data_IF_391831304764
#
_entry.id   IF_391831304764
#
_cell.length_a   1.000
_cell.length_b   1.000
_cell.length_c   1.000
_cell.angle_alpha   90.00
_cell.angle_beta   90.00
_cell.angle_gamma   90.00
#
_symmetry.space_group_name_H-M   'P 1'
#
loop_
_entity.id
_entity.type
_entity.pdbx_description
1 polymer ?
#
# COMPACT_ATOMS: atom_id res chain seq x y z
N UNK A 1 22.86 -4.26 11.54
CA UNK A 1 21.70 -4.59 9.98
C UNK A 1 21.61 -5.49 9.31
N UNK A 2 21.20 -6.85 9.55
CA UNK A 2 21.49 -7.53 8.23
C UNK A 2 20.51 -7.26 6.93
N UNK A 3 21.33 -7.45 6.20
CA UNK A 3 20.32 -7.11 4.94
C UNK A 3 19.59 -8.48 4.52
N UNK A 4 18.33 -9.01 5.11
CA UNK A 4 17.54 -9.92 4.29
C UNK A 4 17.42 -9.98 3.01
N UNK A 5 18.35 -10.85 1.55
CA UNK A 5 17.64 -10.90 0.69
C UNK A 5 16.87 -11.82 0.51
N UNK A 6 15.26 -11.55 0.15
CA UNK A 6 14.70 -12.32 -0.32
C UNK A 6 14.67 -13.37 -1.40
N UNK A 7 14.47 -14.69 -1.27
CA UNK A 7 14.81 -15.38 -2.32
C UNK A 7 13.47 -14.77 -3.57
N UNK A 8 13.75 -15.34 -4.40
CA UNK A 8 12.21 -14.90 -5.73
C UNK A 8 11.04 -15.83 -5.55
N UNK A 9 11.15 -16.54 -4.96
CA UNK A 9 9.79 -17.17 -4.75
C UNK A 9 9.11 -16.67 -3.80
N UNK A 10 10.00 -16.16 -2.27
CA UNK A 10 9.69 -15.06 -1.66
C UNK A 10 9.05 -13.82 -1.81
N UNK A 11 9.77 -13.13 -3.14
CA UNK A 11 9.28 -12.11 -3.53
C UNK A 11 7.75 -12.42 -4.27
N UNK A 12 7.91 -13.37 -4.92
CA UNK A 12 6.63 -13.81 -5.78
C UNK A 12 5.31 -14.00 -4.81
N UNK A 13 5.47 -15.14 -3.20
CA UNK A 13 4.59 -15.29 -2.57
C UNK A 13 4.13 -13.64 -2.23
N UNK A 14 5.13 -12.98 -1.59
CA UNK A 14 4.90 -11.83 -1.11
C UNK A 14 3.86 -10.88 -2.37
N UNK A 15 4.04 -10.76 -3.56
CA UNK A 15 3.49 -10.23 -4.33
C UNK A 15 1.94 -10.66 -4.91
N UNK A 16 1.81 -12.13 -4.95
CA UNK A 16 0.44 -12.81 -4.61
C UNK A 16 -0.49 -12.40 -3.64
N UNK A 17 0.80 -12.03 -2.47
CA UNK A 17 0.05 -12.04 -1.10
C UNK A 17 -0.68 -10.54 -0.58
N UNK A 18 -0.21 -9.78 -1.82
CA UNK A 18 -0.55 -8.61 -1.93
C UNK A 18 -1.98 -8.19 -2.93
N UNK A 19 -1.81 -9.32 -3.86
CA UNK A 19 -2.95 -9.47 -4.43
C UNK A 19 -4.21 -9.48 -4.06
N UNK A 20 -4.49 -10.61 -3.22
CA UNK A 20 -5.41 -11.31 -2.38
C UNK A 20 -5.94 -9.93 -1.51
N UNK A 21 -4.64 -9.05 -0.77
CA UNK A 21 -4.96 -8.18 -0.03
C UNK A 21 -5.47 -6.87 -0.85
N UNK A 22 -5.63 -6.38 -1.65
CA UNK A 22 -6.32 -5.59 -2.69
C UNK A 22 -7.86 -6.61 -2.60
N UNK A 23 -7.70 -7.60 -3.16
CA UNK A 23 -9.14 -7.96 -3.15
C UNK A 23 -9.97 -7.96 -2.01
N UNK A 24 -9.43 -8.60 -0.94
CA UNK A 24 -9.78 -8.68 0.65
C UNK A 24 -10.56 -7.36 0.70
N UNK A 25 -9.84 -6.04 0.34
CA UNK A 25 -9.81 -4.82 0.81
C UNK A 25 -10.65 -3.51 -0.37
N UNK A 26 -11.04 -3.79 -1.79
CA UNK A 26 -12.13 -3.90 -2.34
C UNK A 26 -13.39 -4.63 -1.99
N UNK A 27 -13.51 -6.06 -1.54
CA UNK A 27 -14.58 -6.59 -1.20
C UNK A 27 -14.95 -5.84 -0.02
N UNK A 28 -14.13 -6.02 1.12
CA UNK A 28 -14.24 -5.12 2.53
C UNK A 28 -14.79 -3.84 2.60
N UNK A 29 -14.79 -2.87 1.70
CA UNK A 29 -14.79 -1.64 0.99
C UNK A 29 -16.41 -1.45 0.81
N UNK A 30 -16.84 -2.48 -0.56
CA UNK A 30 -17.94 -2.55 -0.70
C UNK A 30 -19.14 -2.62 0.11
N UNK A 31 -18.64 -4.08 0.84
CA UNK A 31 -19.41 -4.61 2.06
C UNK A 31 -19.84 -3.72 3.49
N UNK A 32 -18.81 -2.72 3.90
CA UNK A 32 -19.17 -1.86 4.54
C UNK A 32 -19.18 -0.13 4.33
N UNK A 33 -19.72 0.05 2.71
CA UNK A 33 -19.82 1.20 2.98
C UNK A 33 -20.99 1.53 3.31
N UNK A 34 -21.45 2.58 4.13
CA UNK A 34 -22.27 3.55 4.69
C UNK A 34 -21.74 3.03 6.39
N UNK A 35 -20.70 2.31 6.52
CA UNK A 35 -20.53 2.01 8.19
C UNK A 35 -20.48 3.06 8.97
N UNK A 36 -21.23 3.50 9.84
CA UNK A 36 -20.94 4.53 10.44
C UNK A 36 -20.73 3.82 12.23
N UNK A 37 -19.91 4.52 12.81
CA UNK A 37 -18.71 4.52 13.92
C UNK A 37 -19.15 5.44 14.65
N UNK A 38 -19.90 5.59 15.94
CA UNK A 38 -19.94 7.06 17.03
C UNK A 38 -21.08 7.61 16.21
N UNK A 39 -21.60 7.89 15.21
CA UNK A 39 -22.62 8.16 14.22
C UNK A 39 -21.89 9.05 12.97
N UNK A 40 -20.95 8.78 12.96
CA UNK A 40 -20.34 8.91 11.63
C UNK A 40 -19.47 8.04 10.98
N UNK A 41 -20.21 8.24 9.45
CA UNK A 41 -20.01 7.75 8.30
C UNK A 41 -18.12 7.10 8.11
N UNK A 42 -17.32 5.97 8.31
CA UNK A 42 -16.43 5.74 8.10
C UNK A 42 -15.78 5.27 7.32
N UNK A 43 -14.61 6.05 5.94
CA UNK A 43 -14.49 5.92 5.21
C UNK A 43 -13.06 5.77 4.79
N UNK A 44 -12.25 5.77 3.64
CA UNK A 44 -11.06 6.04 3.65
C UNK A 44 -10.04 5.00 3.99
N UNK A 45 -9.17 6.05 4.90
CA UNK A 45 -8.05 5.63 5.73
C UNK A 45 -8.86 4.96 7.23
N UNK A 46 -9.76 5.08 7.64
CA UNK A 46 -10.08 4.77 8.85
C UNK A 46 -11.21 3.34 8.59
N UNK A 47 -11.63 3.24 7.47
CA UNK A 47 -12.17 2.16 6.79
C UNK A 47 -10.80 1.23 7.02
N UNK A 48 -9.86 1.42 6.45
CA UNK A 48 -8.67 0.57 5.86
C UNK A 48 -7.93 0.29 7.45
N UNK A 49 -7.96 1.56 8.75
CA UNK A 49 -7.29 1.09 9.95
C UNK A 49 -7.91 -0.45 10.32
N UNK A 50 -9.78 -0.57 10.11
CA UNK A 50 -10.63 -1.63 10.34
C UNK A 50 -9.79 -2.55 9.82
N UNK A 51 -9.96 -3.05 9.11
CA UNK A 51 -9.65 -3.83 7.95
C UNK A 51 -8.38 -4.60 8.16
N UNK A 52 -6.99 -3.49 8.11
CA UNK A 52 -5.63 -3.97 8.16
C UNK A 52 -5.18 -4.71 9.59
N UNK A 53 -6.35 -4.82 10.86
CA UNK A 53 -5.63 -5.75 11.94
C UNK A 53 -6.18 -7.07 11.59
N UNK A 54 -7.31 -6.87 11.06
CA UNK A 54 -7.93 -8.50 10.50
C UNK A 54 -7.42 -9.40 9.44
N UNK A 55 -6.78 -8.31 8.18
CA UNK A 55 -5.93 -8.49 7.36
C UNK A 55 -4.55 -9.28 7.94
N UNK A 56 -3.78 -8.71 8.84
CA UNK A 56 -2.64 -9.12 9.33
C UNK A 56 -2.88 -10.17 9.92
N UNK A 57 -3.80 -10.79 10.74
CA UNK A 57 -4.03 -11.72 11.42
C UNK A 57 -4.48 -13.04 10.27
N UNK A 58 -5.09 -12.97 9.12
CA UNK A 58 -5.15 -14.02 8.36
C UNK A 58 -3.98 -14.77 7.91
N UNK A 59 -4.80 -16.04 7.89
CA UNK A 59 -3.96 -17.16 7.64
C UNK A 59 -2.79 -17.44 6.91
N UNK A 60 -3.11 -16.93 5.96
CA UNK A 60 -2.83 -16.66 4.15
C UNK A 60 -1.02 -15.86 4.30
N UNK A 61 -0.79 -15.49 5.49
CA UNK A 61 0.67 -14.87 5.51
C UNK A 61 1.34 -16.37 6.26
N UNK A 62 1.16 -17.23 6.20
CA UNK A 62 1.64 -18.69 6.99
C UNK A 62 1.82 -19.66 5.45
N UNK A 63 1.10 -19.07 4.45
CA UNK A 63 1.40 -19.46 3.32
C UNK A 63 2.48 -19.78 2.50
N UNK A 64 3.09 -20.73 2.39
CA UNK A 64 3.89 -20.98 1.33
C UNK A 64 4.03 -20.99 -0.38
N UNK A 65 5.04 -20.50 -1.43
CA UNK A 65 4.02 -20.24 -2.75
C UNK A 65 3.25 -21.23 -3.22
N UNK A 66 3.32 -22.78 -2.94
CA UNK A 66 2.71 -23.65 -3.08
C UNK A 66 1.26 -23.89 -2.82
N UNK A 67 0.94 -23.56 -1.62
CA UNK A 67 -0.21 -23.49 -0.92
C UNK A 67 -1.16 -21.96 -1.60
N UNK A 68 -0.16 -21.02 -1.59
CA UNK A 68 -0.95 -19.68 -2.51
C UNK A 68 -1.09 -20.35 -3.97
N UNK A 69 -0.45 -20.75 -4.57
CA UNK A 69 -1.17 -21.19 -5.71
C UNK A 69 -2.48 -22.29 -5.95
N UNK A 70 -2.29 -22.83 -5.05
CA UNK A 70 -3.71 -23.83 -4.71
C UNK A 70 -4.66 -22.89 -4.61
N UNK A 71 -4.87 -21.55 -3.83
CA UNK A 71 -5.33 -21.45 -3.31
C UNK A 71 -6.33 -20.65 -4.15
N UNK A 72 -5.31 -19.61 -5.23
CA UNK A 72 -5.69 -18.85 -6.33
C UNK A 72 -6.19 -19.91 -7.06
N UNK A 73 -6.03 -21.30 -7.53
CA UNK A 73 -7.06 -21.77 -8.32
C UNK A 73 -8.55 -22.45 -7.77
N UNK A 74 -8.73 -22.69 -6.40
CA UNK A 74 -9.29 -23.01 -5.37
C UNK A 74 -10.19 -21.33 -5.74
N UNK A 75 -9.81 -20.41 -5.79
CA UNK A 75 -10.58 -19.06 -6.14
C UNK A 75 -10.83 -19.00 -7.53
N UNK A 76 -11.07 -19.90 -8.52
CA UNK A 76 -11.06 -19.50 -9.73
C UNK A 76 -10.70 -18.50 -10.47
N UNK A 77 -9.30 -18.01 -9.92
CA UNK A 77 -8.59 -17.27 -10.37
C UNK A 77 -7.06 -17.86 -11.21
N UNK A 78 -6.57 -17.19 -11.71
CA UNK A 78 -4.60 -16.91 -12.41
C UNK A 78 -4.40 -15.95 -12.01
N UNK A 79 -3.20 -16.89 -11.87
CA UNK A 79 -1.79 -15.50 -11.46
C UNK A 79 -1.37 -14.46 -11.97
N UNK A 80 -1.88 -14.36 -13.69
CA UNK A 80 -1.73 -13.47 -14.37
C UNK A 80 -3.00 -12.36 -14.29
N UNK A 81 -4.52 -12.95 -14.28
CA UNK A 81 -5.47 -12.36 -13.77
C UNK A 81 -5.31 -11.53 -12.35
N UNK A 82 -4.87 -12.10 -11.45
CA UNK A 82 -4.49 -11.33 -9.96
C UNK A 82 -3.22 -10.04 -9.99
N UNK A 83 -2.43 -10.49 -11.09
CA UNK A 83 -1.14 -9.50 -11.56
C UNK A 83 -1.99 -8.44 -12.29
N UNK A 84 -2.83 -8.40 -12.83
CA UNK A 84 -3.61 -7.25 -13.66
C UNK A 84 -4.59 -6.78 -12.73
N UNK A 85 -5.22 -7.19 -11.99
CA UNK A 85 -6.15 -6.50 -11.01
C UNK A 85 -5.06 -5.72 -10.33
N UNK A 86 -3.87 -6.42 -9.46
CA UNK A 86 -3.09 -5.35 -8.80
C UNK A 86 -2.58 -4.41 -9.62
N UNK A 87 -2.06 -4.29 -11.13
CA UNK A 87 -1.88 -3.09 -11.60
C UNK A 87 -2.37 -2.22 -11.92
N UNK A 88 -4.19 -2.43 -12.30
CA UNK A 88 -5.35 -1.43 -12.40
C UNK A 88 -5.42 -0.56 -11.11
N UNK A 89 -5.16 -1.63 -9.64
CA UNK A 89 -5.38 -0.84 -8.81
C UNK A 89 -4.82 0.10 -8.08
N UNK A 90 -2.83 -0.17 -8.52
CA UNK A 90 -2.40 0.85 -8.20
C UNK A 90 -2.28 2.32 -9.11
N UNK A 91 -2.44 1.42 -10.07
CA UNK A 91 -3.00 2.91 -11.74
C UNK A 91 -3.85 3.66 -11.57
N UNK A 92 -4.55 3.06 -10.82
CA UNK A 92 -6.20 4.20 -10.78
C UNK A 92 -5.97 4.61 -9.40
N UNK A 93 -5.25 4.00 -8.52
CA UNK A 93 -4.76 4.93 -7.57
C UNK A 93 -3.66 6.36 -7.42
N UNK A 94 -2.52 5.84 -8.50
CA UNK A 94 -1.75 7.06 -9.05
C UNK A 94 -2.50 7.96 -9.62
N UNK A 95 -3.43 8.20 -10.50
CA UNK A 95 -4.81 8.54 -11.27
C UNK A 95 -4.98 9.30 -10.49
N UNK A 96 -6.04 8.61 -8.95
CA UNK A 96 -6.29 9.61 -8.19
C UNK A 96 -5.67 10.63 -7.15
N UNK A 97 -4.42 10.53 -7.07
CA UNK A 97 -3.54 10.99 -6.50
C UNK A 97 -3.46 12.43 -7.10
N UNK A 98 -3.42 13.32 -7.01
CA UNK A 98 -2.50 14.74 -7.53
C UNK A 98 -1.26 14.50 -7.69
N UNK A 99 -1.05 14.73 -9.06
CA UNK A 99 0.49 14.17 -9.56
C UNK A 99 0.93 15.45 -8.94
N UNK A 100 1.29 15.93 -7.48
CA UNK A 100 2.02 17.27 -7.20
C UNK A 100 3.45 16.83 -8.44
N UNK A 101 3.34 17.87 -9.25
CA UNK A 101 4.51 18.02 -10.02
C UNK A 101 5.88 17.84 -9.43
N UNK A 102 6.83 17.29 -9.49
CA UNK A 102 8.27 16.58 -9.59
C UNK A 102 8.78 18.61 -9.23
N UNK A 103 8.16 19.32 -10.05
CA UNK A 103 8.53 20.99 -9.77
C UNK A 103 8.30 21.53 -8.38
N UNK A 104 7.18 21.08 -8.12
CA UNK A 104 6.24 21.36 -6.74
C UNK A 104 7.50 20.55 -5.51
N UNK A 105 8.07 19.58 -5.73
CA UNK A 105 9.25 18.62 -4.76
C UNK A 105 10.73 19.46 -5.02
N UNK A 106 10.93 20.26 -5.96
CA UNK A 106 12.00 20.67 -6.49
C UNK A 106 12.10 21.99 -5.86
N UNK A 107 11.07 22.33 -5.64
CA UNK A 107 10.93 23.76 -4.99
C UNK A 107 10.47 23.66 -3.34
N UNK A 108 10.03 22.73 -3.12
CA UNK A 108 10.28 22.87 -1.32
C UNK A 108 11.30 22.25 -0.65
N UNK A 109 12.33 21.16 -1.75
CA UNK A 109 13.66 21.39 -1.32
C UNK A 109 14.34 22.53 -1.50
N UNK A 110 14.58 23.22 -2.40
CA UNK A 110 15.47 24.39 -2.32
C UNK A 110 15.24 25.33 -1.66
N UNK A 111 13.64 25.64 -0.93
CA UNK A 111 13.31 26.58 -0.37
C UNK A 111 14.02 26.17 1.73
N UNK A 112 14.30 24.62 1.30
CA UNK A 112 14.64 24.23 2.35
C UNK A 112 15.76 24.33 2.90
N UNK A 113 16.97 23.97 1.56
CA UNK A 113 18.29 24.30 1.68
C UNK A 113 18.53 25.91 2.02
N UNK A 114 17.80 27.12 1.25
CA UNK A 114 17.81 28.22 1.28
C UNK A 114 17.52 28.65 3.10
N UNK A 115 16.84 28.35 3.87
CA UNK A 115 16.29 28.81 5.12
C UNK A 115 17.94 28.01 5.89
N UNK A 116 18.37 26.62 5.52
CA UNK A 116 19.28 26.29 6.30
C UNK A 116 20.77 27.12 6.14
N UNK A 117 20.61 27.84 5.05
CA UNK A 117 22.24 28.66 4.42
C UNK A 117 22.04 29.62 5.56
N UNK A 118 20.69 30.42 5.71
CA UNK A 118 20.94 31.99 6.68
C UNK A 118 21.00 31.25 8.27
N UNK A 119 20.86 30.27 8.66
CA UNK A 119 21.25 30.31 9.77
C UNK A 119 22.79 30.34 10.68
N UNK A 120 23.92 30.16 9.59
CA UNK A 120 24.70 30.37 9.58
C UNK A 120 25.42 32.43 9.65
N UNK A 121 24.97 32.74 9.68
CA UNK A 121 25.59 34.43 9.87
C UNK A 121 26.61 34.78 11.23
N UNK A 122 27.57 34.91 10.84
CA UNK A 122 28.65 34.94 12.02
C UNK A 122 28.35 36.28 12.73
N UNK A 123 28.17 35.58 14.21
CA UNK A 123 28.71 36.56 15.48
C UNK A 123 30.03 37.26 14.95
N UNK A 124 29.96 38.90 14.85
CA UNK A 124 31.30 39.31 15.00
C UNK A 124 32.16 39.43 16.02
N UNK A 125 32.74 39.28 15.90
CA UNK A 125 34.42 38.89 17.02
C UNK A 125 34.03 40.88 17.71
#
# INVERSE_FOLDING_TARGET
>A
MSIFIQTKAQKTTSTLIDCFRILAWQHYKSTNKGLKVEGKEISGLELYENFKPQWLKHEIHKMDLAKVRKFIEEMGYTEDELMEIRSDYYEQKSNYQPKESTESKVNQLKQKYQEADSEYESKPF
#
